data_IF_186046157360
#
_entry.id   IF_186046157360
#
_cell.length_a   1.000
_cell.length_b   1.000
_cell.length_c   1.000
_cell.angle_alpha   90.00
_cell.angle_beta   90.00
_cell.angle_gamma   90.00
#
_symmetry.space_group_name_H-M   'P 1'
#
loop_
_entity.id
_entity.type
_entity.pdbx_description
1 polymer ?
#
# COMPACT_ATOMS: atom_id res chain seq x y z
N UNK A 1 8.43 19.08 -21.37
CA UNK A 1 7.89 17.97 -21.81
C UNK A 1 6.54 17.63 -21.15
N UNK A 2 5.29 17.29 -22.38
CA UNK A 2 4.32 16.67 -21.88
C UNK A 2 4.77 15.34 -21.13
N UNK A 3 4.27 15.07 -19.84
CA UNK A 3 4.69 13.71 -19.37
C UNK A 3 3.10 13.54 -19.67
N UNK A 4 3.20 11.91 -20.70
CA UNK A 4 1.93 11.73 -21.15
C UNK A 4 2.42 10.39 -20.02
N UNK A 5 0.66 10.13 -19.68
CA UNK A 5 0.33 9.04 -18.35
C UNK A 5 -0.62 8.11 -19.33
N UNK A 6 -0.12 7.15 -18.99
CA UNK A 6 -1.32 5.68 -19.68
C UNK A 6 -2.15 5.16 -18.27
N UNK A 7 -3.36 5.29 -18.42
CA UNK A 7 -4.38 4.84 -17.41
C UNK A 7 -5.02 3.36 -17.80
N UNK A 8 -5.15 2.36 -16.88
CA UNK A 8 -5.95 1.30 -16.83
C UNK A 8 -7.19 1.38 -15.73
N UNK A 9 -8.31 1.06 -16.05
CA UNK A 9 -9.15 0.75 -15.64
C UNK A 9 -10.27 -0.43 -15.67
N UNK A 10 -11.02 -1.35 -14.44
CA UNK A 10 -11.36 -2.25 -15.00
C UNK A 10 -13.14 -1.54 -15.44
N UNK A 11 -13.83 -2.04 -16.16
CA UNK A 11 -15.26 -1.82 -16.07
C UNK A 11 -16.73 -2.15 -15.07
N UNK A 12 -16.70 -0.70 -14.38
CA UNK A 12 -17.78 -1.27 -13.42
C UNK A 12 -17.20 -1.63 -12.51
N UNK A 13 -16.01 -1.11 -12.04
CA UNK A 13 -15.02 -0.44 -10.96
C UNK A 13 -14.56 0.77 -10.51
N UNK A 14 -14.80 2.07 -9.92
CA UNK A 14 -14.70 3.18 -9.62
C UNK A 14 -13.33 3.43 -9.07
N UNK A 15 -12.85 2.27 -8.32
CA UNK A 15 -11.87 1.98 -7.55
C UNK A 15 -10.65 1.72 -8.47
N UNK A 16 -10.95 0.57 -9.54
CA UNK A 16 -9.99 -0.68 -9.02
C UNK A 16 -9.11 0.11 -10.93
N UNK A 17 -8.27 0.74 -10.77
CA UNK A 17 -7.23 1.20 -11.96
C UNK A 17 -5.97 1.75 -11.15
N UNK A 18 -5.36 1.56 -12.30
CA UNK A 18 -4.06 2.10 -12.14
C UNK A 18 -3.43 3.06 -13.55
N UNK A 19 -2.66 4.23 -13.07
CA UNK A 19 -2.17 4.97 -14.27
C UNK A 19 -0.30 4.92 -13.94
N UNK A 20 0.29 4.80 -14.89
CA UNK A 20 1.55 5.16 -14.82
C UNK A 20 1.97 5.82 -16.10
N UNK A 21 3.45 6.61 -15.86
CA UNK A 21 4.11 7.91 -16.54
C UNK A 21 4.70 7.15 -17.57
N UNK A 22 4.63 7.22 -19.03
CA UNK A 22 4.70 7.12 -19.96
C UNK A 22 3.78 6.62 -21.26
N UNK A 23 4.03 6.22 -22.09
CA UNK A 23 3.33 5.33 -23.06
C UNK A 23 3.74 4.02 -22.65
N UNK A 24 2.51 3.06 -22.06
CA UNK A 24 2.36 1.87 -22.06
C UNK A 24 1.90 0.95 -22.97
N UNK A 25 2.00 -0.15 -23.53
CA UNK A 25 1.32 -0.63 -24.13
C UNK A 25 0.23 -1.44 -23.17
N UNK A 26 -1.04 -1.76 -23.91
CA UNK A 26 -1.79 -2.54 -23.08
C UNK A 26 -1.41 -4.03 -21.74
N UNK A 27 -0.55 -4.73 -22.90
CA UNK A 27 -0.42 -5.98 -21.67
C UNK A 27 0.71 -5.36 -20.63
N UNK A 28 1.57 -4.55 -20.78
CA UNK A 28 2.24 -4.19 -19.72
C UNK A 28 1.20 -3.14 -18.53
N UNK A 29 0.32 -2.46 -18.93
CA UNK A 29 -0.40 -1.56 -18.22
C UNK A 29 -0.91 -2.85 -17.36
N UNK A 30 -1.89 -3.92 -18.03
CA UNK A 30 -2.32 -5.27 -17.63
C UNK A 30 -1.94 -6.41 -16.63
N UNK A 31 -0.47 -6.54 -16.91
CA UNK A 31 0.32 -7.03 -16.42
C UNK A 31 0.61 -6.23 -14.99
N UNK A 32 0.63 -4.84 -14.99
CA UNK A 32 0.86 -3.84 -13.64
C UNK A 32 -0.26 -4.17 -13.21
N UNK A 33 -1.38 -3.40 -13.30
CA UNK A 33 -2.61 -4.13 -12.34
C UNK A 33 -3.10 -4.75 -11.77
N UNK A 34 -2.76 -6.19 -12.77
CA UNK A 34 -2.62 -7.44 -11.71
C UNK A 34 -1.98 -8.04 -11.07
N UNK A 35 -0.05 -7.65 -10.98
CA UNK A 35 0.63 -7.83 -10.02
C UNK A 35 0.43 -6.89 -8.94
N UNK A 36 -0.08 -5.60 -9.27
CA UNK A 36 -0.58 -4.63 -7.72
C UNK A 36 -2.14 -5.49 -6.89
N UNK A 37 -3.11 -5.73 -8.12
CA UNK A 37 -4.22 -6.78 -7.27
C UNK A 37 -3.08 -7.72 -6.38
N UNK A 38 -2.38 -8.52 -7.00
CA UNK A 38 -1.98 -9.52 -6.16
C UNK A 38 -1.08 -9.67 -4.95
N UNK A 39 -0.28 -8.15 -4.47
CA UNK A 39 0.50 -7.48 -3.84
C UNK A 39 -1.03 -7.24 -2.83
N UNK A 40 -1.86 -6.01 -3.22
CA UNK A 40 -3.11 -5.97 -2.63
C UNK A 40 -3.93 -7.02 -1.34
N UNK A 41 -3.70 -8.12 -2.58
CA UNK A 41 -4.83 -9.15 -1.41
C UNK A 41 -3.60 -10.11 -1.00
N UNK A 42 -2.20 -10.07 -1.12
CA UNK A 42 -1.55 -10.65 -0.19
C UNK A 42 -1.19 -9.48 1.34
N UNK A 43 -1.43 -8.07 1.12
CA UNK A 43 -1.23 -7.42 2.01
C UNK A 43 -2.80 -7.21 3.16
N UNK A 44 -4.02 -7.86 2.04
CA UNK A 44 -4.76 -8.09 2.90
C UNK A 44 -4.90 -9.11 3.35
N UNK A 45 -4.98 -10.40 3.21
CA UNK A 45 -4.36 -11.50 3.71
C UNK A 45 -3.71 -11.55 5.18
N UNK A 46 -2.62 -10.76 5.00
CA UNK A 46 -2.22 -10.55 6.08
C UNK A 46 -2.55 -9.99 7.14
N UNK A 47 -3.22 -8.46 6.28
CA UNK A 47 -3.85 -7.61 8.07
C UNK A 47 -5.23 -8.46 8.23
N UNK A 48 -5.87 -9.15 7.61
CA UNK A 48 -7.12 -10.01 8.00
C UNK A 48 -6.72 -11.13 8.89
N UNK A 49 -5.42 -11.87 8.46
CA UNK A 49 -4.85 -12.62 9.56
C UNK A 49 -4.24 -12.34 10.49
N UNK A 50 -3.69 -11.25 11.04
CA UNK A 50 -3.23 -10.45 11.99
C UNK A 50 -4.06 -10.41 13.23
N UNK A 51 -3.86 -11.11 14.58
CA UNK A 51 -4.55 -10.50 15.55
C UNK A 51 -3.93 -9.02 15.70
N UNK A 52 -5.21 -8.51 16.78
CA UNK A 52 -5.31 -7.14 17.24
C UNK A 52 -4.07 -6.57 18.04
N UNK A 53 -3.27 -7.89 18.79
CA UNK A 53 -2.56 -7.44 19.35
C UNK A 53 -0.92 -7.47 18.60
N UNK A 54 -0.72 -7.84 17.24
CA UNK A 54 0.23 -8.10 16.08
C UNK A 54 0.45 -6.12 15.57
N UNK A 55 -0.97 -5.55 16.30
CA UNK A 55 -1.03 -3.97 15.07
C UNK A 55 -0.29 -3.44 16.42
N UNK A 56 0.90 -2.28 15.67
CA UNK A 56 1.98 -1.51 16.19
C UNK A 56 0.80 0.06 16.30
N UNK A 57 0.17 0.59 17.34
CA UNK A 57 -0.41 1.98 17.46
C UNK A 57 0.33 2.99 17.70
N UNK A 58 0.75 3.77 16.68
CA UNK A 58 1.25 4.85 17.15
C UNK A 58 0.99 6.43 17.08
N UNK A 59 1.20 7.30 18.01
CA UNK A 59 0.63 8.64 17.91
C UNK A 59 1.58 9.75 17.76
N UNK A 60 1.82 10.44 16.65
CA UNK A 60 3.12 11.45 16.17
C UNK A 60 2.92 12.93 16.71
N UNK A 61 3.18 13.38 16.88
CA UNK A 61 3.36 15.35 17.02
C UNK A 61 4.18 15.70 15.78
N UNK A 62 3.29 16.14 14.60
CA UNK A 62 3.98 16.70 13.76
C UNK A 62 4.64 16.16 12.39
N UNK A 63 4.55 16.20 10.99
CA UNK A 63 4.91 15.49 10.13
C UNK A 63 6.31 15.05 9.86
N UNK A 64 7.20 15.51 9.90
CA UNK A 64 8.30 15.58 10.37
C UNK A 64 9.38 15.28 11.52
N UNK A 65 8.95 15.26 12.85
CA UNK A 65 8.95 15.15 14.06
C UNK A 65 8.94 13.38 14.58
N UNK A 66 9.97 12.56 14.02
CA UNK A 66 10.17 11.26 14.45
C UNK A 66 10.32 11.10 15.86
N UNK A 67 10.87 11.76 16.95
CA UNK A 67 11.40 11.99 17.96
C UNK A 67 10.12 12.00 19.37
N UNK A 68 8.78 12.14 19.21
CA UNK A 68 7.77 12.15 20.00
C UNK A 68 7.04 11.40 19.52
N UNK A 69 7.42 10.14 19.30
CA UNK A 69 6.35 9.21 19.01
C UNK A 69 5.93 8.52 20.13
N UNK A 70 4.76 8.38 20.48
CA UNK A 70 4.60 7.61 21.71
C UNK A 70 3.29 6.44 20.98
N UNK A 71 3.64 4.98 21.68
CA UNK A 71 3.10 4.11 21.53
C UNK A 71 1.99 3.61 22.17
N UNK A 72 1.00 3.75 21.71
CA UNK A 72 -0.33 3.67 22.09
C UNK A 72 -0.63 1.58 22.38
N UNK A 73 -0.37 1.26 21.64
CA UNK A 73 -0.41 -0.11 21.71
C UNK A 73 0.58 -1.10 21.05
N UNK A 74 1.79 -1.67 21.73
CA UNK A 74 3.15 -2.07 21.64
C UNK A 74 2.55 -3.01 20.62
N UNK A 75 2.99 -3.65 19.59
CA UNK A 75 2.63 -5.29 18.92
C UNK A 75 3.83 -6.15 19.32
N UNK A 76 3.46 -7.34 19.48
CA UNK A 76 3.59 -8.43 20.42
C UNK A 76 4.63 -8.89 19.76
N UNK A 77 4.94 -8.58 17.91
CA UNK A 77 6.00 -9.19 17.51
C UNK A 77 6.97 -8.48 17.32
N UNK A 78 7.03 -7.43 17.90
CA UNK A 78 8.54 -5.98 17.10
C UNK A 78 9.62 -6.49 18.02
N UNK A 79 9.55 -6.91 18.81
CA UNK A 79 11.20 -7.51 19.33
C UNK A 79 12.09 -8.35 18.90
N UNK A 80 12.49 -8.42 17.44
CA UNK A 80 13.39 -8.11 16.88
C UNK A 80 13.99 -8.26 15.69
N UNK A 81 14.26 -6.52 15.38
CA UNK A 81 15.56 -5.95 14.42
C UNK A 81 16.12 -5.17 15.07
N UNK A 82 16.69 -5.45 16.14
CA UNK A 82 18.40 -4.24 16.12
C UNK A 82 19.16 -4.31 14.59
#
# INVERSE_FOLDING_TARGET
>A
MADRMTSIRLPGSKHVGLADWGRRSREEMIAMIRAHAADQKSMADAILAASDDDFLVETYTGVHVHRNREVIHPASTLEAAE
#
